data_IF_446731993508
#
_entry.id   IF_446731993508
#
_cell.length_a   1.000
_cell.length_b   1.000
_cell.length_c   1.000
_cell.angle_alpha   90.00
_cell.angle_beta   90.00
_cell.angle_gamma   90.00
#
_symmetry.space_group_name_H-M   'P 1'
#
loop_
_entity.id
_entity.type
_entity.pdbx_description
1 polymer ?
#
# COMPACT_ATOMS: atom_id res chain seq x y z
N UNK A 1 -40.23 20.93 36.62
CA UNK A 1 -40.44 19.98 35.47
C UNK A 1 -39.39 20.65 34.64
N UNK A 2 -39.26 21.90 33.63
CA UNK A 2 -38.59 22.83 33.05
C UNK A 2 -37.34 22.41 32.97
N UNK A 3 -36.57 22.72 34.36
CA UNK A 3 -35.25 22.82 34.02
C UNK A 3 -34.60 21.08 34.34
N UNK A 4 -35.17 19.80 34.58
CA UNK A 4 -35.07 19.01 34.69
C UNK A 4 -34.64 18.29 33.18
N UNK A 5 -35.72 18.30 32.84
CA UNK A 5 -35.63 18.23 31.08
C UNK A 5 -34.74 18.65 29.96
N UNK A 6 -34.44 20.35 30.31
CA UNK A 6 -33.59 21.04 30.06
C UNK A 6 -31.81 20.29 29.93
N UNK A 7 -31.71 19.82 31.30
CA UNK A 7 -30.47 19.23 31.53
C UNK A 7 -30.17 17.70 31.28
N UNK A 8 -31.35 17.12 30.75
CA UNK A 8 -31.57 15.73 30.46
C UNK A 8 -30.90 15.80 28.71
N UNK A 9 -31.75 16.84 28.18
CA UNK A 9 -31.21 17.33 26.82
C UNK A 9 -29.92 18.01 26.74
N UNK A 10 -29.13 18.29 27.52
CA UNK A 10 -27.76 18.77 27.54
C UNK A 10 -26.78 17.79 27.53
N UNK A 11 -27.01 16.87 28.54
CA UNK A 11 -26.41 15.37 28.76
C UNK A 11 -26.46 14.71 27.33
N UNK A 12 -27.72 14.39 27.02
CA UNK A 12 -27.25 13.51 25.83
C UNK A 12 -26.84 14.38 24.53
N UNK A 13 -26.71 16.13 24.05
CA UNK A 13 -26.22 16.34 23.26
C UNK A 13 -24.50 15.85 23.75
N UNK A 14 -23.95 15.63 25.17
CA UNK A 14 -23.16 15.61 25.48
C UNK A 14 -22.44 14.36 25.13
N UNK A 15 -23.69 13.04 25.77
CA UNK A 15 -23.11 11.45 25.21
C UNK A 15 -23.01 11.73 23.64
N UNK A 16 -23.92 12.51 23.04
CA UNK A 16 -24.05 12.09 21.43
C UNK A 16 -22.19 12.69 20.82
N UNK A 17 -21.69 13.74 21.40
CA UNK A 17 -20.77 14.41 21.08
C UNK A 17 -19.75 13.08 21.03
N UNK A 18 -19.93 12.98 22.27
CA UNK A 18 -18.74 12.16 22.90
C UNK A 18 -18.62 10.83 21.73
N UNK A 19 -19.81 10.37 21.40
CA UNK A 19 -20.12 9.25 20.79
C UNK A 19 -19.45 9.35 19.72
N UNK A 20 -19.58 10.32 19.11
CA UNK A 20 -19.03 11.10 17.83
C UNK A 20 -17.68 11.54 17.51
N UNK A 21 -17.32 12.06 18.68
CA UNK A 21 -15.69 12.25 18.48
C UNK A 21 -14.98 11.31 18.97
N UNK A 22 -15.58 9.89 20.04
CA UNK A 22 -14.84 8.79 19.89
C UNK A 22 -15.06 7.83 18.80
N UNK A 23 -16.16 8.03 18.03
CA UNK A 23 -16.24 7.43 16.63
C UNK A 23 -15.18 7.85 15.56
N UNK A 24 -14.91 8.53 15.74
CA UNK A 24 -14.02 9.70 14.49
C UNK A 24 -12.36 9.36 15.25
N UNK A 25 -12.19 9.10 16.79
CA UNK A 25 -10.91 8.81 17.18
C UNK A 25 -10.79 7.23 17.09
N UNK A 26 -11.67 6.51 17.03
CA UNK A 26 -11.41 5.09 16.48
C UNK A 26 -11.08 5.00 15.33
N UNK A 27 -11.93 5.81 14.63
CA UNK A 27 -11.39 5.40 13.04
C UNK A 27 -9.97 6.17 12.53
N UNK A 28 -9.40 7.23 13.71
CA UNK A 28 -7.76 6.90 14.36
C UNK A 28 -7.41 6.91 14.34
N UNK A 29 -7.71 5.17 14.69
CA UNK A 29 -6.86 3.87 15.69
C UNK A 29 -6.10 3.25 14.48
N UNK A 30 -6.59 3.59 12.81
CA UNK A 30 -5.80 2.96 12.20
C UNK A 30 -4.23 3.76 11.63
N UNK A 31 -3.63 4.52 13.22
CA UNK A 31 -2.14 5.04 13.03
C UNK A 31 -1.62 3.82 12.70
N UNK A 32 -0.53 4.20 11.71
CA UNK A 32 0.55 3.22 11.93
C UNK A 32 1.39 3.17 13.07
N UNK A 33 1.20 1.85 13.40
CA UNK A 33 1.92 1.51 14.46
C UNK A 33 3.24 0.94 14.59
N UNK A 34 3.98 0.44 12.85
CA UNK A 34 5.15 0.19 12.28
C UNK A 34 5.09 0.28 10.99
N UNK A 35 6.16 0.83 10.14
CA UNK A 35 6.33 0.30 8.74
C UNK A 35 6.87 -0.86 8.08
N UNK A 36 6.05 -1.38 7.07
CA UNK A 36 6.86 -2.46 6.62
C UNK A 36 8.20 -2.34 5.73
N UNK A 37 9.06 -3.49 6.25
CA UNK A 37 10.46 -3.47 6.01
C UNK A 37 11.07 -4.02 4.62
N UNK A 38 12.05 -3.59 3.83
CA UNK A 38 11.66 -4.29 2.47
C UNK A 38 13.53 -5.33 2.95
N UNK A 39 13.57 -5.74 4.44
CA UNK A 39 14.34 -6.64 4.70
C UNK A 39 13.57 -7.33 6.08
N UNK A 40 13.15 -8.16 6.12
CA UNK A 40 12.02 -8.75 7.61
C UNK A 40 12.79 -9.51 8.35
N UNK A 41 12.69 -9.81 9.72
CA UNK A 41 12.89 -11.18 10.33
C UNK A 41 11.93 -11.75 10.37
N UNK A 42 11.04 -11.86 10.18
CA UNK A 42 9.87 -12.89 10.03
C UNK A 42 9.51 -13.45 8.63
N UNK A 43 10.36 -13.15 7.58
CA UNK A 43 10.78 -13.28 6.09
C UNK A 43 10.21 -14.67 5.91
N UNK A 44 9.58 -15.42 5.01
CA UNK A 44 8.77 -16.88 4.92
C UNK A 44 9.07 -17.22 3.58
N UNK A 45 8.81 -18.60 3.39
CA UNK A 45 8.50 -18.81 1.63
C UNK A 45 7.31 -19.63 2.07
N UNK A 46 6.44 -19.63 3.46
CA UNK A 46 5.52 -20.86 3.64
C UNK A 46 4.16 -20.32 3.15
N UNK A 47 4.42 -18.86 2.45
CA UNK A 47 3.28 -18.13 1.76
C UNK A 47 3.43 -18.71 0.18
N UNK A 48 4.46 -18.78 -0.85
CA UNK A 48 4.79 -18.92 -1.89
C UNK A 48 3.41 -19.88 -2.03
N UNK A 49 2.36 -19.59 -3.51
CA UNK A 49 1.81 -20.71 -3.93
C UNK A 49 2.10 -21.93 -4.64
N UNK A 50 1.58 -23.12 -4.64
CA UNK A 50 2.34 -23.91 -5.68
C UNK A 50 0.99 -23.98 -6.56
N UNK A 51 2.23 -23.69 -7.75
CA UNK A 51 1.32 -23.68 -8.97
C UNK A 51 1.64 -24.32 -10.14
N UNK A 52 1.50 -24.97 -10.98
CA UNK A 52 1.71 -25.94 -12.71
C UNK A 52 2.94 -25.47 -13.11
N UNK A 53 4.06 -26.05 -13.75
CA UNK A 53 5.51 -25.55 -14.33
C UNK A 53 5.19 -24.66 -15.07
N UNK A 54 4.31 -25.29 -16.00
CA UNK A 54 3.77 -24.20 -17.32
C UNK A 54 2.91 -22.85 -16.63
N UNK A 55 2.27 -22.94 -16.09
CA UNK A 55 1.25 -21.63 -15.86
C UNK A 55 1.28 -20.19 -16.36
N UNK A 56 2.84 -19.74 -15.96
CA UNK A 56 3.07 -18.44 -16.99
C UNK A 56 3.17 -18.57 -18.17
N UNK A 57 3.52 -19.52 -18.93
CA UNK A 57 3.58 -19.51 -20.29
C UNK A 57 2.28 -19.91 -20.55
N UNK A 58 1.36 -20.38 -20.11
CA UNK A 58 -0.01 -20.66 -20.69
C UNK A 58 -0.59 -19.33 -20.80
N UNK A 59 -0.31 -18.31 -19.68
CA UNK A 59 -0.83 -17.11 -19.52
C UNK A 59 -0.20 -16.27 -20.58
N UNK A 60 1.50 -16.26 -21.12
CA UNK A 60 1.74 -15.56 -22.11
C UNK A 60 1.32 -15.78 -23.27
N UNK A 61 1.04 -17.27 -23.19
CA UNK A 61 0.24 -17.95 -25.03
C UNK A 61 -1.13 -16.87 -24.79
N UNK A 62 -1.88 -17.30 -23.60
CA UNK A 62 -2.73 -16.64 -23.97
C UNK A 62 -3.72 -15.24 -24.36
N UNK A 63 -2.09 -14.35 -24.22
CA UNK A 63 -1.57 -12.48 -24.42
C UNK A 63 -1.23 -12.30 -25.39
N UNK A 64 -0.03 -13.47 -25.83
CA UNK A 64 0.50 -13.00 -27.20
C UNK A 64 -0.09 -12.27 -28.38
N UNK A 65 -1.45 -12.66 -28.74
CA UNK A 65 -2.12 -11.97 -29.91
C UNK A 65 -3.36 -11.11 -29.76
N UNK A 66 -3.29 -10.72 -28.38
CA UNK A 66 -4.45 -9.78 -27.95
C UNK A 66 -4.09 -8.43 -27.41
N UNK A 67 -5.14 -7.47 -28.00
CA UNK A 67 -4.95 -6.03 -27.05
C UNK A 67 -4.87 -5.96 -26.32
N UNK A 68 -3.80 -5.48 -25.66
CA UNK A 68 -3.81 -4.90 -23.76
C UNK A 68 -4.72 -4.32 -23.73
N UNK A 69 -5.45 -4.42 -22.77
CA UNK A 69 -6.50 -3.41 -21.81
C UNK A 69 -5.94 -2.80 -20.18
N UNK A 70 -6.06 -2.15 -20.53
CA UNK A 70 -5.44 -1.43 -19.25
C UNK A 70 -6.15 -2.05 -17.99
N UNK A 71 -7.36 -3.04 -17.57
CA UNK A 71 -7.57 -4.17 -16.64
C UNK A 71 -7.37 -5.17 -17.06
N UNK A 72 -7.20 -5.34 -18.50
CA UNK A 72 -7.11 -7.04 -19.02
C UNK A 72 -6.24 -7.23 -19.71
N UNK A 73 -5.03 -7.73 -19.39
CA UNK A 73 -3.79 -8.19 -19.75
C UNK A 73 -3.29 -9.60 -19.03
N UNK A 74 -2.26 -9.98 -19.07
CA UNK A 74 -1.11 -10.52 -18.55
C UNK A 74 -0.64 -10.35 -17.20
N UNK A 75 -0.54 -9.03 -16.85
CA UNK A 75 -0.53 -8.32 -15.33
C UNK A 75 -1.53 -8.95 -14.21
N UNK A 76 -2.61 -8.45 -14.63
CA UNK A 76 -4.02 -9.05 -13.79
C UNK A 76 -3.91 -10.22 -13.84
N UNK A 77 -3.51 -11.34 -14.99
CA UNK A 77 -3.38 -12.96 -14.80
C UNK A 77 -2.71 -13.42 -13.76
N UNK A 78 -1.57 -12.83 -13.77
CA UNK A 78 -0.03 -12.98 -12.88
C UNK A 78 -0.44 -12.63 -11.58
N UNK A 79 -1.28 -11.30 -11.20
CA UNK A 79 -1.28 -10.52 -10.38
C UNK A 79 -2.52 -11.71 -9.41
N UNK A 80 -3.49 -12.13 -10.23
CA UNK A 80 -4.36 -13.17 -9.23
C UNK A 80 -4.09 -14.36 -8.71
N UNK A 81 -2.96 -14.65 -9.20
CA UNK A 81 -2.56 -16.51 -9.27
C UNK A 81 -0.86 -15.75 -7.62
N UNK A 82 -0.63 -14.87 -7.82
CA UNK A 82 0.62 -14.91 -6.78
C UNK A 82 0.34 -14.00 -6.32
N UNK A 83 -0.48 -12.66 -6.11
CA UNK A 83 -1.08 -11.74 -5.10
C UNK A 83 -2.73 -11.85 -4.55
N UNK A 84 -3.59 -12.07 -5.14
CA UNK A 84 -5.01 -11.72 -4.72
C UNK A 84 -5.06 -13.26 -4.20
N UNK A 85 -5.12 -14.61 -4.95
CA UNK A 85 -4.93 -15.79 -3.98
C UNK A 85 -4.49 -16.20 -2.86
N UNK A 86 -3.19 -15.17 -2.91
CA UNK A 86 -2.36 -15.51 -1.35
C UNK A 86 -3.00 -14.58 -0.26
N UNK A 87 -3.71 -13.03 -0.64
CA UNK A 87 -4.61 -12.62 0.12
C UNK A 87 -5.94 -13.73 1.00
N UNK A 88 -6.10 -14.27 -0.25
CA UNK A 88 -7.82 -15.07 -0.22
C UNK A 88 -8.14 -15.79 0.37
N UNK A 89 -6.45 -16.63 0.33
CA UNK A 89 -5.87 -18.00 0.99
C UNK A 89 -5.57 -17.86 2.89
N UNK A 90 -4.74 -16.97 2.65
CA UNK A 90 -4.04 -16.66 4.28
C UNK A 90 -5.10 -15.99 4.98
N UNK A 91 -6.10 -15.01 4.43
CA UNK A 91 -6.97 -14.36 5.22
C UNK A 91 -6.44 -13.41 6.83
N UNK A 92 -5.56 -12.90 6.66
CA UNK A 92 -4.75 -12.55 7.64
C UNK A 92 -5.76 -11.75 8.68
N UNK A 93 -6.78 -11.01 8.60
CA UNK A 93 -7.46 -10.19 8.71
C UNK A 93 -8.45 -11.16 9.77
N UNK A 94 -8.56 -12.40 9.54
CA UNK A 94 -9.44 -13.47 10.36
C UNK A 94 -8.78 -13.96 11.40
N UNK A 95 -7.72 -13.92 11.37
CA UNK A 95 -6.13 -14.17 11.81
C UNK A 95 -6.34 -13.29 13.44
N UNK A 96 -6.46 -11.75 13.52
CA UNK A 96 -5.87 -10.94 14.11
C UNK A 96 -4.76 -10.44 13.73
N UNK A 97 -3.85 -10.99 12.37
CA UNK A 97 -2.46 -10.17 12.44
C UNK A 97 -3.08 -8.41 11.50
N UNK A 98 -2.27 -8.08 11.63
CA UNK A 98 -2.32 -6.62 11.13
C UNK A 98 -1.33 -6.93 9.47
N UNK A 99 -2.35 -5.85 8.56
CA UNK A 99 -1.06 -6.15 7.24
C UNK A 99 -0.23 -5.97 7.23
N UNK A 100 0.60 -5.13 8.04
CA UNK A 100 2.33 -4.99 8.51
C UNK A 100 2.96 -6.49 8.41
N UNK A 101 2.07 -6.56 9.90
CA UNK A 101 2.83 -8.35 9.81
C UNK A 101 2.27 -9.42 9.66
N UNK A 102 1.58 -9.38 8.71
CA UNK A 102 1.99 -10.12 7.35
C UNK A 102 2.30 -9.71 5.79
N UNK A 103 2.12 -8.78 5.52
CA UNK A 103 3.40 -8.65 4.32
C UNK A 103 4.96 -8.72 5.28
N UNK A 104 5.25 -8.67 6.51
CA UNK A 104 6.65 -8.88 6.67
C UNK A 104 6.69 -10.50 6.72
N UNK A 105 6.04 -11.19 6.66
CA UNK A 105 6.32 -12.63 6.48
C UNK A 105 6.26 -12.98 5.14
N UNK A 106 5.88 -12.53 4.12
CA UNK A 106 6.10 -12.81 2.69
C UNK A 106 7.73 -12.93 2.33
N UNK A 107 8.44 -13.02 1.36
CA UNK A 107 9.34 -13.03 0.66
C UNK A 107 9.53 -11.45 0.40
N UNK A 108 10.92 -11.10 0.38
CA UNK A 108 11.34 -9.59 -0.03
C UNK A 108 10.60 -9.14 -1.56
N UNK A 109 10.60 -9.86 -2.40
CA UNK A 109 10.14 -10.07 -3.80
C UNK A 109 8.40 -9.77 -4.00
N UNK A 110 8.05 -10.80 -3.08
CA UNK A 110 6.25 -10.63 -2.73
C UNK A 110 6.36 -9.14 -2.00
N UNK A 111 6.84 -8.75 -0.96
CA UNK A 111 6.45 -7.52 -0.48
C UNK A 111 6.86 -6.20 -1.26
N UNK A 112 7.36 -6.38 -2.30
CA UNK A 112 7.69 -5.54 -3.05
C UNK A 112 6.63 -5.30 -4.21
N UNK A 113 6.45 -6.82 -4.80
CA UNK A 113 4.83 -6.78 -5.53
C UNK A 113 4.15 -6.61 -5.07
N UNK A 114 3.50 -7.22 -4.01
CA UNK A 114 2.32 -6.82 -3.29
C UNK A 114 2.11 -5.29 -3.38
N UNK A 115 3.53 -4.64 -2.20
CA UNK A 115 3.61 -2.80 -2.18
C UNK A 115 2.96 -2.15 -3.66
N UNK A 116 3.41 -2.93 -4.73
CA UNK A 116 3.40 -1.82 -5.71
C UNK A 116 2.02 -2.59 -6.89
N UNK A 117 1.34 -3.58 -6.10
CA UNK A 117 -0.13 -3.71 -6.50
C UNK A 117 -1.03 -2.57 -5.89
N UNK A 118 -0.48 -2.61 -4.52
CA UNK A 118 -1.69 -1.65 -3.27
C UNK A 118 -1.71 -0.54 -4.06
N UNK A 119 -0.59 0.06 -4.47
CA UNK A 119 -0.26 1.80 -4.94
C UNK A 119 -0.55 1.52 -6.18
N UNK A 120 -0.65 0.70 -7.78
CA UNK A 120 -1.67 1.06 -8.77
C UNK A 120 -2.93 1.14 -8.49
N UNK A 121 -3.60 0.22 -7.10
CA UNK A 121 -5.03 -0.20 -7.04
C UNK A 121 -5.08 1.55 -6.35
N UNK A 122 -4.94 2.20 -4.94
CA UNK A 122 -5.34 3.19 -4.34
C UNK A 122 -4.78 4.45 -5.48
N UNK A 123 -3.51 4.25 -6.48
CA UNK A 123 -3.36 6.04 -7.17
C UNK A 123 -4.49 5.55 -8.08
N UNK A 124 -5.41 4.18 -8.60
CA UNK A 124 -6.26 4.41 -9.59
C UNK A 124 -7.25 4.75 -9.32
N UNK A 125 -7.73 5.01 -7.74
CA UNK A 125 -9.07 4.94 -7.36
C UNK A 125 -9.28 6.51 -6.52
N UNK A 126 -7.96 7.04 -6.35
CA UNK A 126 -7.76 8.34 -5.57
C UNK A 126 -6.79 9.02 -5.32
N UNK A 127 -5.83 8.49 -6.24
CA UNK A 127 -4.47 9.24 -6.13
C UNK A 127 -3.74 8.79 -5.13
N UNK A 128 -1.98 9.51 -5.36
CA UNK A 128 -1.12 8.88 -4.31
C UNK A 128 -1.53 9.36 -2.69
N UNK A 129 -2.41 10.64 -2.79
CA UNK A 129 -3.14 10.80 -1.44
C UNK A 129 -3.73 9.32 -0.80
N UNK A 130 -4.27 8.97 -1.41
CA UNK A 130 -5.38 7.45 -1.01
C UNK A 130 -4.75 6.69 -0.93
N UNK A 131 -4.02 6.67 -1.33
CA UNK A 131 -2.70 4.83 -0.96
C UNK A 131 -1.39 5.59 0.12
N UNK A 132 -1.29 6.77 0.49
CA UNK A 132 -0.98 7.02 1.75
C UNK A 132 -1.41 7.27 2.98
N UNK A 133 -2.73 6.92 2.78
CA UNK A 133 -3.95 7.25 3.82
C UNK A 133 -4.72 6.16 4.39
N UNK A 134 -4.78 4.98 3.20
CA UNK A 134 -4.88 3.79 3.11
C UNK A 134 -3.80 2.91 3.54
N UNK A 135 -2.70 2.86 3.07
CA UNK A 135 -1.47 2.15 3.10
C UNK A 135 -0.36 2.60 3.71
N UNK A 136 -0.38 3.49 4.98
CA UNK A 136 0.44 4.72 5.37
C UNK A 136 1.91 3.95 5.78
N UNK A 137 1.28 2.38 6.00
CA UNK A 137 2.47 1.37 6.08
C UNK A 137 3.54 1.15 5.16
N UNK A 138 2.97 1.20 4.01
CA UNK A 138 3.68 0.58 2.60
C UNK A 138 4.43 1.79 1.97
N UNK A 139 4.26 3.33 2.50
CA UNK A 139 4.47 4.51 1.87
C UNK A 139 6.13 4.74 1.91
N UNK A 140 7.11 3.65 2.54
CA UNK A 140 8.55 3.82 2.60
C UNK A 140 8.83 2.69 1.50
N UNK A 141 8.48 1.57 1.73
CA UNK A 141 8.26 0.28 0.59
C UNK A 141 7.82 0.63 -0.68
N UNK A 142 7.01 1.45 -1.02
CA UNK A 142 6.97 1.86 -2.58
C UNK A 142 8.20 2.50 -3.25
N UNK A 143 8.69 3.50 -2.24
CA UNK A 143 9.53 4.11 -3.18
C UNK A 143 10.80 3.01 -3.00
N UNK A 144 10.76 2.00 -2.51
CA UNK A 144 11.85 0.76 -2.38
C UNK A 144 11.92 0.40 -3.48
N UNK A 145 10.87 -0.01 -3.43
CA UNK A 145 10.26 -0.76 -4.88
C UNK A 145 10.05 -0.30 -6.20
N UNK A 146 9.75 0.54 -6.57
CA UNK A 146 10.12 1.23 -7.81
C UNK A 146 11.63 1.11 -7.85
N UNK A 147 12.02 1.69 -7.34
CA UNK A 147 13.60 1.65 -7.48
C UNK A 147 14.23 0.35 -7.67
N UNK A 148 13.85 -0.87 -6.83
CA UNK A 148 14.10 -2.02 -7.36
C UNK A 148 13.94 -2.28 -8.44
N UNK A 149 12.26 -2.31 -8.90
CA UNK A 149 11.61 -2.23 -10.23
C UNK A 149 12.18 -1.79 -11.71
N UNK A 150 13.38 -0.83 -11.24
CA UNK A 150 13.67 0.15 -12.10
C UNK A 150 12.47 1.62 -12.50
N UNK A 151 11.62 1.59 -11.97
CA UNK A 151 10.70 2.70 -12.03
C UNK A 151 11.37 3.97 -11.77
N UNK A 152 12.25 4.52 -12.37
CA UNK A 152 13.29 5.65 -12.07
C UNK A 152 12.49 6.70 -11.78
N UNK A 153 11.85 7.40 -12.70
CA UNK A 153 11.15 8.38 -12.80
C UNK A 153 9.44 8.46 -11.71
N UNK A 154 9.09 7.67 -11.65
CA UNK A 154 8.06 7.36 -10.57
C UNK A 154 8.54 7.58 -9.03
N UNK A 155 9.54 6.46 -9.16
CA UNK A 155 10.75 6.90 -7.90
C UNK A 155 11.10 8.02 -7.73
N UNK A 156 11.41 9.08 -8.58
CA UNK A 156 12.38 10.24 -8.56
C UNK A 156 10.79 11.00 -8.09
N UNK A 157 9.68 11.43 -8.41
CA UNK A 157 8.86 11.95 -8.52
C UNK A 157 8.01 11.66 -6.95
N UNK A 158 7.38 10.29 -6.72
CA UNK A 158 7.19 9.94 -5.53
C UNK A 158 8.59 10.15 -4.10
N UNK A 159 9.34 10.74 -4.48
CA UNK A 159 10.53 10.85 -3.02
C UNK A 159 10.21 12.00 -2.70
N UNK A 160 10.14 13.06 -4.15
CA UNK A 160 9.28 14.13 -3.31
C UNK A 160 7.83 14.39 -2.71
N UNK A 161 7.30 13.48 -3.04
CA UNK A 161 5.60 13.40 -2.64
C UNK A 161 6.51 13.10 -0.47
N UNK A 162 7.23 11.75 -0.77
CA UNK A 162 7.36 11.61 0.50
C UNK A 162 8.39 12.92 1.49
N UNK A 163 9.09 13.61 1.06
CA UNK A 163 9.63 14.54 1.60
C UNK A 163 8.70 15.49 2.18
N UNK A 164 7.41 15.96 1.55
CA UNK A 164 6.52 16.54 1.96
C UNK A 164 5.38 16.04 2.96
N UNK A 165 5.31 14.56 2.79
CA UNK A 165 4.60 13.94 4.10
C UNK A 165 5.26 13.68 5.28
N UNK A 166 6.51 13.19 4.73
CA UNK A 166 7.76 12.82 6.41
C UNK A 166 8.71 14.01 6.66
N UNK A 167 8.54 15.19 5.95
CA UNK A 167 9.55 15.93 5.82
C UNK A 167 10.81 15.68 5.19
N UNK A 168 11.76 16.46 5.01
CA UNK A 168 13.35 16.18 4.03
C UNK A 168 13.55 14.97 4.97
N UNK A 169 14.48 13.98 4.05
CA UNK A 169 15.21 12.71 4.81
C UNK A 169 16.36 12.51 3.46
N UNK A 170 17.33 12.17 3.75
CA UNK A 170 18.50 11.72 2.75
C UNK A 170 18.37 10.36 2.68
N UNK A 171 18.21 9.41 3.28
CA UNK A 171 18.33 7.85 3.43
C UNK A 171 17.07 7.69 3.71
N UNK A 172 16.41 6.27 3.20
CA UNK A 172 15.63 5.02 4.12
C UNK A 172 15.46 5.04 5.10
N UNK A 173 16.96 4.63 5.74
CA UNK A 173 17.37 4.42 7.01
C UNK A 173 17.50 5.37 7.95
N UNK A 174 17.63 7.12 7.72
CA UNK A 174 17.21 7.95 8.40
C UNK A 174 15.20 8.51 8.80
N UNK A 175 15.23 7.80 7.95
CA UNK A 175 13.53 7.61 7.56
C UNK A 175 12.58 6.80 9.24
N UNK A 176 13.14 5.36 9.33
CA UNK A 176 12.99 4.15 9.99
C UNK A 176 13.45 4.86 11.22
N UNK A 177 14.72 6.11 11.33
CA UNK A 177 15.05 6.06 12.61
C UNK A 177 14.29 7.71 13.33
N UNK A 178 13.77 7.74 12.32
CA UNK A 178 12.92 9.12 13.35
C UNK A 178 11.80 8.35 13.39
N UNK A 179 10.83 7.58 12.59
CA UNK A 179 9.76 6.95 13.32
C UNK A 179 10.18 6.39 14.79
N UNK A 180 11.08 5.41 14.43
CA UNK A 180 11.52 4.91 16.23
C UNK A 180 11.44 5.44 16.89
N UNK A 181 12.10 7.15 17.09
CA UNK A 181 12.27 8.05 18.25
C UNK A 181 11.53 8.95 18.48
N UNK A 182 10.20 9.45 17.25
CA UNK A 182 9.48 10.34 17.89
C UNK A 182 8.42 10.35 17.31
N UNK A 183 7.53 9.19 17.42
CA UNK A 183 6.47 8.71 17.09
C UNK A 183 5.26 9.51 18.07
N UNK A 184 5.60 10.23 18.81
CA UNK A 184 4.53 11.42 18.85
C UNK A 184 4.16 12.42 18.30
N UNK A 185 5.02 12.93 17.40
CA UNK A 185 5.34 13.13 15.97
C UNK A 185 5.03 13.18 14.73
N UNK A 186 4.94 11.81 14.46
CA UNK A 186 4.53 10.76 13.53
C UNK A 186 2.89 10.97 13.78
N UNK A 187 2.59 10.59 14.64
CA UNK A 187 0.83 10.59 15.13
C UNK A 187 0.52 11.83 15.20
N UNK A 188 1.10 12.99 15.10
CA UNK A 188 0.34 14.55 14.91
C UNK A 188 0.55 15.16 13.32
N UNK A 189 1.33 14.30 12.64
CA UNK A 189 1.77 14.29 11.07
C UNK A 189 0.67 13.58 10.83
N UNK A 190 0.32 12.42 11.06
CA UNK A 190 -0.74 11.53 10.28
C UNK A 190 -1.99 12.03 11.16
N UNK A 191 -2.11 12.70 11.74
CA UNK A 191 -3.42 13.47 12.59
C UNK A 191 -3.87 13.92 11.53
N UNK A 192 -2.69 15.25 11.13
CA UNK A 192 -3.07 16.38 10.40
C UNK A 192 -2.91 16.34 8.85
N UNK A 193 -2.05 15.35 8.26
CA UNK A 193 -2.48 14.85 7.20
C UNK A 193 -3.93 13.94 7.01
N UNK A 194 -4.74 13.46 7.80
CA UNK A 194 -6.26 12.75 7.93
C UNK A 194 -6.77 14.13 8.01
N UNK A 195 -6.52 15.17 8.18
CA UNK A 195 -7.64 16.20 8.79
C UNK A 195 -7.29 17.00 7.80
N UNK A 196 -6.43 16.72 6.51
CA UNK A 196 -6.10 17.63 5.12
C UNK A 196 -5.62 18.92 5.59
N UNK A 197 -4.36 18.37 5.97
CA UNK A 197 -2.97 19.68 6.13
C UNK A 197 -2.69 19.50 4.45
N UNK A 198 -2.69 20.17 3.73
CA UNK A 198 -2.84 20.52 2.61
C UNK A 198 -2.86 18.92 1.38
N UNK A 199 -3.13 19.13 0.21
CA UNK A 199 -3.35 18.10 -0.62
C UNK A 199 -1.56 18.35 -1.17
N UNK A 200 -0.75 17.04 -1.38
CA UNK A 200 0.37 16.56 -1.56
C UNK A 200 0.64 17.12 -2.93
N UNK A 201 0.78 17.95 -3.00
CA UNK A 201 0.50 19.06 -4.59
C UNK A 201 2.05 18.21 -5.52
N UNK A 202 2.96 17.80 -5.04
CA UNK A 202 3.81 16.64 -6.33
C UNK A 202 3.35 15.70 -6.27
N UNK A 203 1.71 14.92 -5.44
CA UNK A 203 1.66 14.05 -6.13
C UNK A 203 0.59 14.29 -6.98
N UNK A 204 -0.11 15.15 -7.76
CA UNK A 204 -1.02 15.50 -9.20
C UNK A 204 0.29 15.47 -10.21
N UNK A 205 1.46 15.87 -9.82
CA UNK A 205 2.35 15.64 -11.35
C UNK A 205 2.84 13.92 -11.24
N UNK A 206 2.23 13.20 -10.36
CA UNK A 206 2.29 11.65 -10.61
C UNK A 206 0.83 10.99 -11.20
N UNK A 207 0.36 11.49 -11.02
CA UNK A 207 -1.52 11.29 -11.34
C UNK A 207 -1.78 11.70 -12.94
N UNK A 208 -1.02 13.01 -12.92
CA UNK A 208 -0.80 13.29 -14.82
C UNK A 208 -0.44 12.44 -15.70
N UNK A 209 0.31 11.30 -15.30
CA UNK A 209 0.92 10.71 -16.11
C UNK A 209 0.65 9.29 -16.11
N UNK A 210 0.32 9.06 -14.26
CA UNK A 210 -0.11 7.33 -13.81
C UNK A 210 -1.55 6.94 -14.41
N UNK A 211 -2.06 7.98 -15.27
CA UNK A 211 -3.45 7.51 -15.70
C UNK A 211 -3.45 7.50 -17.19
N UNK A 212 -2.57 7.92 -18.02
CA UNK A 212 -2.09 7.86 -19.36
C UNK A 212 -2.04 6.06 -19.69
N UNK A 213 -2.33 5.45 -20.65
CA UNK A 213 -2.23 4.32 -21.04
C UNK A 213 -0.82 3.48 -21.25
N UNK A 214 0.03 4.78 -21.93
CA UNK A 214 1.29 4.44 -21.86
C UNK A 214 2.12 4.03 -21.18
N UNK A 215 1.90 4.62 -19.65
CA UNK A 215 2.77 4.81 -18.35
C UNK A 215 2.22 3.08 -17.82
N UNK A 216 0.77 3.30 -17.63
CA UNK A 216 0.18 2.52 -16.92
C UNK A 216 0.55 0.76 -17.37
N UNK A 217 0.64 0.85 -18.65
CA UNK A 217 1.42 -0.78 -19.31
C UNK A 217 2.98 -0.79 -19.43
N UNK A 218 3.58 0.68 -19.10
CA UNK A 218 4.89 0.21 -18.82
C UNK A 218 5.02 -0.21 -17.73
N UNK A 219 4.30 0.28 -16.30
CA UNK A 219 4.23 -0.06 -15.37
C UNK A 219 4.22 -1.36 -15.12
N UNK A 220 2.80 -1.93 -15.88
CA UNK A 220 2.56 -3.08 -15.46
C UNK A 220 3.41 -4.48 -15.73
N UNK A 221 4.03 -3.68 -17.00
CA UNK A 221 5.33 -4.45 -17.82
C UNK A 221 6.44 -4.72 -16.81
N UNK A 222 6.95 -3.44 -16.01
CA UNK A 222 7.86 -3.93 -15.23
C UNK A 222 7.99 -4.89 -14.20
N UNK A 223 6.49 -4.69 -13.70
CA UNK A 223 6.17 -5.32 -12.39
C UNK A 223 6.37 -7.17 -13.24
N UNK A 224 5.26 -7.30 -14.57
CA UNK A 224 5.66 -8.59 -15.11
C UNK A 224 6.86 -9.16 -14.60
N UNK A 225 7.74 -8.26 -15.86
CA UNK A 225 8.80 -8.91 -16.11
C UNK A 225 9.53 -9.12 -14.53
N UNK A 226 9.82 -8.40 -13.16
CA UNK A 226 10.49 -8.62 -12.20
C UNK A 226 9.74 -9.86 -11.48
N UNK A 227 8.60 -10.44 -11.37
CA UNK A 227 8.41 -11.41 -11.32
C UNK A 227 8.75 -12.78 -11.97
N UNK A 228 9.32 -12.50 -13.50
CA UNK A 228 9.58 -13.46 -14.37
C UNK A 228 11.15 -13.57 -14.44
N UNK A 229 11.83 -12.34 -13.97
CA UNK A 229 12.96 -12.39 -13.25
C UNK A 229 13.23 -13.37 -12.59
N UNK A 230 12.24 -13.70 -11.12
CA UNK A 230 12.71 -13.82 -9.73
C UNK A 230 11.53 -14.86 -9.13
N UNK A 231 11.52 -15.81 -10.34
CA UNK A 231 10.34 -16.46 -10.41
C UNK A 231 10.00 -17.56 -8.84
N UNK A 232 11.24 -17.73 -8.43
CA UNK A 232 11.58 -19.23 -7.74
C UNK A 232 10.88 -18.35 -6.00
N UNK A 233 10.76 -16.92 -5.86
CA UNK A 233 10.43 -15.74 -5.05
C UNK A 233 9.38 -15.38 -5.07
N UNK A 234 8.49 -15.97 -5.79
CA UNK A 234 7.05 -15.42 -5.83
C UNK A 234 5.78 -16.98 -6.09
N UNK A 235 6.57 -18.01 -6.39
CA UNK A 235 6.07 -19.11 -6.04
C UNK A 235 6.94 -20.63 -6.24
N UNK A 236 6.18 -21.73 -5.69
CA UNK A 236 6.81 -23.33 -5.92
C UNK A 236 6.11 -23.36 -7.29
N UNK A 237 6.71 -24.40 -8.16
CA UNK A 237 6.18 -25.63 -8.86
C UNK A 237 6.05 -26.72 -9.05
N UNK A 238 4.75 -27.71 -8.92
CA UNK A 238 4.44 -29.04 -9.09
C UNK A 238 5.09 -29.98 -9.46
#
# INVERSE_FOLDING_TARGET
MKIGILIIIVILILVVAFLVLRNKSKNLENTMTEFVRLDSQSESTQHLPLLPENWISEIEQKWNDKEWGVYDNEHYDICEKICNDIYSTNKYWEKNQTHADFLNELTKEQRIYFTLINFESQVNNGGVYQFLFNYPELSILALEGMQVTGMEKLATDYKIVLNEYFGKFDTIQDLYSKFQNNKSDWNKRFTAFAEGYKELPSAEKIEDYFYEESFVKTYQQDLTKYVKANRDKFYKTK
#
